data_IF_980420272187
#
_entry.id   IF_980420272187
#
_cell.length_a   1.000
_cell.length_b   1.000
_cell.length_c   1.000
_cell.angle_alpha   90.00
_cell.angle_beta   90.00
_cell.angle_gamma   90.00
#
_symmetry.space_group_name_H-M   'P 1'
#
loop_
_entity.id
_entity.type
_entity.pdbx_description
1 polymer ?
#
# COMPACT_ATOMS: atom_id res chain seq x y z
N UNK A 1 -21.22 8.38 -10.44
CA UNK A 1 -21.80 7.69 -10.50
C UNK A 1 -21.06 6.31 -10.39
N UNK A 2 -19.89 5.95 -11.05
CA UNK A 2 -19.08 5.06 -11.76
C UNK A 2 -17.96 5.18 -10.35
N UNK A 3 -18.06 6.31 -9.88
CA UNK A 3 -16.40 6.39 -8.47
C UNK A 3 -17.53 5.16 -7.61
N UNK A 4 -18.82 6.27 -6.96
CA UNK A 4 -19.67 5.79 -5.84
C UNK A 4 -19.98 4.13 -5.82
N UNK A 5 -20.08 3.99 -7.39
CA UNK A 5 -20.67 2.71 -7.67
C UNK A 5 -19.17 1.48 -7.24
N UNK A 6 -18.01 1.76 -7.56
CA UNK A 6 -17.15 0.61 -7.42
C UNK A 6 -16.30 0.65 -5.75
N UNK A 7 -17.01 1.72 -4.73
CA UNK A 7 -16.69 2.22 -3.36
C UNK A 7 -17.50 1.58 -2.88
N UNK A 8 -19.29 1.07 -2.79
CA UNK A 8 -19.59 0.63 -2.76
C UNK A 8 -20.01 -0.50 -3.14
N UNK A 9 -19.39 -1.14 -4.51
CA UNK A 9 -19.28 -2.76 -4.09
C UNK A 9 -18.10 -3.11 -3.15
N UNK A 10 -16.71 -2.48 -3.24
CA UNK A 10 -15.63 -2.56 -1.88
C UNK A 10 -16.12 -2.91 -0.57
N UNK A 11 -17.36 -2.02 -0.64
CA UNK A 11 -17.99 -1.62 0.65
C UNK A 11 -18.84 -2.83 0.87
N UNK A 12 -19.64 -3.09 -0.13
CA UNK A 12 -20.37 -4.29 -0.15
C UNK A 12 -20.08 -5.83 -0.08
N UNK A 13 -18.37 -6.22 -0.58
CA UNK A 13 -17.60 -7.63 -0.45
C UNK A 13 -17.08 -7.03 1.27
N UNK A 14 -16.68 -6.14 1.30
CA UNK A 14 -16.28 -6.39 2.79
C UNK A 14 -17.49 -6.57 3.98
N UNK A 15 -18.83 -5.93 3.72
CA UNK A 15 -19.83 -5.92 4.57
C UNK A 15 -20.35 -7.53 4.93
N UNK A 16 -20.22 -7.65 3.21
CA UNK A 16 -20.56 -9.44 3.64
C UNK A 16 -19.64 -10.17 3.87
N UNK A 17 -18.38 -10.13 3.92
CA UNK A 17 -17.37 -10.51 4.36
C UNK A 17 -17.76 -10.88 5.90
N UNK A 18 -18.00 -9.65 6.65
CA UNK A 18 -17.76 -9.55 8.23
C UNK A 18 -19.31 -10.48 8.30
N UNK A 19 -20.46 -10.70 7.56
CA UNK A 19 -21.74 -11.01 8.01
C UNK A 19 -21.16 -12.45 7.87
N UNK A 20 -20.49 -12.82 6.85
CA UNK A 20 -20.84 -14.44 6.69
C UNK A 20 -19.78 -15.16 7.04
N UNK A 21 -18.54 -14.53 7.98
CA UNK A 21 -16.97 -15.00 8.04
C UNK A 21 -16.48 -14.29 9.74
N UNK A 22 -17.19 -13.44 9.95
CA UNK A 22 -16.75 -12.76 11.19
C UNK A 22 -17.94 -12.20 12.01
N UNK A 23 -19.15 -12.32 11.64
CA UNK A 23 -20.56 -12.18 12.43
C UNK A 23 -20.49 -11.93 13.57
N UNK A 24 -20.26 -10.37 13.93
CA UNK A 24 -20.33 -9.79 15.43
C UNK A 24 -21.60 -9.89 15.78
N UNK A 25 -23.05 -9.85 15.52
CA UNK A 25 -24.15 -10.38 16.25
C UNK A 25 -24.74 -11.94 16.37
N UNK A 26 -23.39 -12.64 16.46
CA UNK A 26 -23.08 -14.08 16.84
C UNK A 26 -23.59 -14.01 18.56
N UNK A 27 -24.64 -14.70 18.82
CA UNK A 27 -24.50 -14.73 20.47
C UNK A 27 -23.88 -15.99 21.19
N UNK A 28 -23.10 -15.58 22.19
CA UNK A 28 -22.75 -17.15 22.97
C UNK A 28 -23.86 -17.40 23.60
N UNK A 29 -23.82 -18.97 23.80
CA UNK A 29 -24.76 -19.35 24.60
C UNK A 29 -23.75 -20.54 25.40
N UNK A 30 -23.93 -20.28 26.58
CA UNK A 30 -24.52 -19.36 27.51
C UNK A 30 -23.88 -18.32 27.25
N UNK A 31 -24.75 -16.89 27.45
CA UNK A 31 -23.83 -15.52 27.85
C UNK A 31 -22.86 -15.85 29.07
N UNK A 32 -21.55 -15.35 28.73
CA UNK A 32 -20.45 -15.46 29.78
C UNK A 32 -20.69 -14.37 30.55
N UNK A 33 -20.41 -14.54 32.30
CA UNK A 33 -21.03 -13.02 33.19
C UNK A 33 -19.62 -11.89 32.40
N UNK A 34 -18.74 -12.12 32.13
CA UNK A 34 -17.51 -11.20 31.99
C UNK A 34 -16.77 -11.81 30.19
N UNK A 35 -16.76 -10.39 29.52
CA UNK A 35 -16.09 -10.64 28.18
C UNK A 35 -14.79 -11.42 28.34
N UNK A 36 -14.08 -12.13 27.18
CA UNK A 36 -12.81 -12.36 27.33
C UNK A 36 -11.52 -11.03 27.48
N UNK A 37 -11.71 -10.48 27.03
CA UNK A 37 -11.29 -9.44 26.70
C UNK A 37 -9.71 -9.07 26.12
N UNK A 38 -8.67 -8.44 25.70
CA UNK A 38 -7.82 -8.69 24.64
C UNK A 38 -6.81 -9.55 25.98
N UNK A 39 -5.59 -10.05 25.46
CA UNK A 39 -4.70 -10.01 26.08
C UNK A 39 -4.14 -9.09 26.67
N UNK A 40 -3.38 -9.48 28.35
CA UNK A 40 -3.05 -7.95 28.92
C UNK A 40 -1.68 -7.44 27.97
N UNK A 41 -1.23 -7.62 27.54
CA UNK A 41 -0.36 -7.20 26.35
C UNK A 41 -0.27 -6.22 25.60
N UNK A 42 -1.67 -6.69 25.24
CA UNK A 42 -2.51 -5.92 23.86
C UNK A 42 -3.16 -4.53 24.97
N UNK A 43 -3.81 -4.58 26.03
CA UNK A 43 -4.42 -3.30 26.66
C UNK A 43 -3.88 -1.92 26.55
N UNK A 44 -3.29 -1.69 26.00
CA UNK A 44 -2.19 -0.34 26.13
C UNK A 44 -2.74 0.64 24.56
N UNK A 45 -2.76 1.84 25.31
CA UNK A 45 -2.70 3.11 24.70
C UNK A 45 -2.58 2.87 22.69
N UNK A 46 -1.34 2.56 22.90
CA UNK A 46 -0.51 2.75 21.41
C UNK A 46 -1.39 1.23 20.58
N UNK A 47 -1.99 0.45 20.82
CA UNK A 47 -2.77 -0.90 20.45
C UNK A 47 -4.23 -0.43 19.89
N UNK A 48 -4.18 0.53 21.34
CA UNK A 48 -5.75 1.44 20.66
C UNK A 48 -6.07 2.54 19.65
N UNK A 49 -4.66 3.18 19.43
CA UNK A 49 -4.83 3.93 18.86
C UNK A 49 -4.20 3.63 16.80
N UNK A 50 -3.26 2.52 16.82
CA UNK A 50 -2.28 2.24 15.84
C UNK A 50 -2.91 1.56 14.52
N UNK A 51 -4.01 0.72 15.02
CA UNK A 51 -5.01 0.07 14.13
C UNK A 51 -5.91 0.64 13.11
N UNK A 52 -6.73 1.91 14.26
CA UNK A 52 -7.55 2.78 13.72
C UNK A 52 -6.63 3.20 12.57
N UNK A 53 -5.63 4.08 12.97
CA UNK A 53 -4.83 5.03 11.91
C UNK A 53 -4.67 4.10 10.89
N UNK A 54 -3.96 2.50 10.94
CA UNK A 54 -3.75 1.97 9.37
C UNK A 54 -4.84 1.80 8.46
N UNK A 55 -5.91 1.23 9.49
CA UNK A 55 -7.31 0.81 8.83
C UNK A 55 -7.99 2.38 8.05
N UNK A 56 -7.54 3.31 8.98
CA UNK A 56 -7.35 5.10 7.36
C UNK A 56 -6.88 4.86 6.84
N UNK A 57 -5.71 4.57 6.27
CA UNK A 57 -4.39 4.42 5.71
C UNK A 57 -5.08 3.65 4.65
N UNK A 58 -5.35 2.80 4.51
CA UNK A 58 -5.55 1.33 3.67
C UNK A 58 -6.87 1.64 2.66
N UNK A 59 -8.06 1.84 3.89
CA UNK A 59 -9.67 1.85 3.09
C UNK A 59 -9.27 3.54 2.37
N UNK A 60 -8.47 4.28 3.10
CA UNK A 60 -8.18 5.92 2.41
C UNK A 60 -7.65 5.50 0.93
N UNK A 61 -6.74 4.41 0.70
CA UNK A 61 -6.36 4.35 -0.66
C UNK A 61 -7.47 4.06 -1.80
N UNK A 62 -8.93 2.90 -1.35
CA UNK A 62 -9.49 2.84 -2.00
C UNK A 62 -10.43 3.67 -2.58
N UNK A 63 -10.69 4.86 -2.17
CA UNK A 63 -10.95 6.02 -2.85
C UNK A 63 -10.12 5.89 -3.76
N UNK A 64 -8.80 6.36 -3.90
CA UNK A 64 -7.80 6.43 -5.53
C UNK A 64 -8.80 5.19 -6.14
N UNK A 65 -8.59 4.14 -5.58
CA UNK A 65 -8.74 2.81 -6.27
C UNK A 65 -9.88 2.71 -7.16
N UNK A 66 -11.25 3.14 -6.42
CA UNK A 66 -12.48 3.57 -6.84
C UNK A 66 -12.00 4.78 -8.12
N UNK A 67 -11.60 5.55 -8.05
CA UNK A 67 -11.51 6.69 -8.91
C UNK A 67 -10.69 6.16 -10.42
N UNK A 68 -9.51 5.26 -9.90
CA UNK A 68 -8.99 4.74 -10.94
C UNK A 68 -10.03 3.56 -11.95
N UNK A 69 -10.86 2.91 -11.27
CA UNK A 69 -11.51 1.73 -11.98
C UNK A 69 -12.57 3.50 -12.95
N UNK A 70 -12.70 3.34 -11.92
CA UNK A 70 -14.17 4.49 -12.77
C UNK A 70 -13.53 5.55 -14.02
N UNK A 71 -12.53 5.90 -13.97
CA UNK A 71 -11.77 6.48 -14.96
C UNK A 71 -11.42 5.41 -16.37
N UNK A 72 -11.40 4.20 -15.81
CA UNK A 72 -10.92 3.27 -16.97
C UNK A 72 -11.93 2.57 -17.44
N UNK A 73 -13.10 2.37 -16.87
CA UNK A 73 -14.11 2.56 -17.15
C UNK A 73 -14.88 3.17 -18.47
N UNK A 74 -15.00 4.92 -17.48
CA UNK A 74 -15.40 5.96 -18.44
C UNK A 74 -14.16 6.66 -19.34
N UNK A 75 -13.45 5.50 -19.61
CA UNK A 75 -11.88 6.28 -20.63
C UNK A 75 -11.76 7.85 -20.90
N UNK A 76 -11.86 8.31 -19.71
CA UNK A 76 -11.17 9.90 -19.40
C UNK A 76 -10.40 9.61 -18.15
N UNK A 77 -9.07 9.76 -18.66
CA UNK A 77 -8.24 10.40 -17.77
C UNK A 77 -7.32 11.47 -18.33
N UNK A 78 -7.48 12.58 -17.33
CA UNK A 78 -6.84 13.66 -17.53
C UNK A 78 -5.88 14.11 -16.39
N UNK A 79 -5.69 15.42 -16.40
CA UNK A 79 -4.84 16.28 -15.07
C UNK A 79 -5.93 16.70 -14.23
N UNK A 80 -7.39 16.61 -14.60
CA UNK A 80 -8.46 17.04 -13.20
C UNK A 80 -8.53 15.67 -12.83
N UNK A 81 -8.45 14.65 -12.86
CA UNK A 81 -8.26 13.46 -12.35
C UNK A 81 -7.17 13.24 -11.31
N UNK A 82 -5.50 13.57 -11.36
CA UNK A 82 -5.39 14.00 -10.70
C UNK A 82 -5.23 14.56 -9.98
N UNK A 83 -6.09 15.62 -9.93
CA UNK A 83 -6.19 16.89 -9.18
C UNK A 83 -7.24 16.52 -7.74
N UNK A 84 -8.01 15.18 -8.44
CA UNK A 84 -8.72 15.01 -7.41
C UNK A 84 -8.66 13.58 -6.94
N UNK A 85 -7.56 12.77 -7.20
CA UNK A 85 -6.87 11.99 -6.14
C UNK A 85 -5.88 11.97 -5.63
N UNK A 86 -5.06 13.12 -5.59
CA UNK A 86 -3.77 13.58 -4.54
C UNK A 86 -4.10 13.91 -3.64
N UNK A 87 -5.54 14.99 -2.97
CA UNK A 87 -5.82 14.70 -1.63
C UNK A 87 -5.85 13.79 -1.07
N UNK A 88 -6.74 12.92 -2.04
CA UNK A 88 -7.23 11.25 -1.30
C UNK A 88 -6.07 10.62 -0.99
N UNK A 89 -5.33 10.45 -1.74
CA UNK A 89 -3.94 10.03 -1.87
C UNK A 89 -2.80 10.36 -0.07
N UNK A 90 -2.95 11.74 -0.17
CA UNK A 90 -2.05 12.40 0.77
C UNK A 90 -3.03 11.93 2.29
N UNK A 91 -4.10 12.57 1.97
CA UNK A 91 -4.68 11.89 3.27
C UNK A 91 -4.65 10.37 3.83
N UNK A 92 -4.81 9.31 3.04
CA UNK A 92 -4.62 7.82 3.39
C UNK A 92 -2.88 7.76 3.59
N UNK A 93 -2.24 8.35 2.86
CA UNK A 93 -0.81 8.32 3.34
C UNK A 93 -0.20 8.78 4.46
N UNK A 94 -1.15 9.79 5.34
CA UNK A 94 -0.45 10.65 6.17
C UNK A 94 -1.28 9.57 7.51
N UNK A 95 -2.47 9.17 7.56
CA UNK A 95 -3.20 8.46 7.80
C UNK A 95 -1.82 6.53 8.41
N UNK A 96 -1.22 6.15 6.82
CA UNK A 96 -0.62 5.35 7.14
C UNK A 96 0.87 5.27 7.95
N UNK A 97 1.13 6.55 7.25
CA UNK A 97 2.42 7.10 8.17
C UNK A 97 2.65 7.29 9.68
N UNK A 98 1.37 7.76 10.26
CA UNK A 98 0.84 7.83 11.91
C UNK A 98 0.89 6.25 12.64
N UNK A 99 0.07 5.51 11.58
CA UNK A 99 -0.68 4.07 11.85
C UNK A 99 0.94 3.51 12.23
N UNK A 100 1.96 3.56 11.07
CA UNK A 100 3.21 2.69 11.43
C UNK A 100 4.40 3.20 12.08
N UNK A 101 4.18 5.37 12.01
CA UNK A 101 4.97 5.31 13.18
C UNK A 101 4.48 4.83 14.97
N UNK A 102 3.20 5.10 14.97
CA UNK A 102 2.82 4.71 16.08
C UNK A 102 3.10 3.13 16.22
N UNK A 103 2.70 2.28 15.69
CA UNK A 103 3.15 0.75 15.65
C UNK A 103 4.21 0.13 16.23
N UNK A 104 5.19 1.06 15.51
CA UNK A 104 6.87 1.14 15.67
C UNK A 104 6.92 1.46 17.10
N UNK A 105 6.29 2.64 17.70
CA UNK A 105 7.02 3.02 19.20
C UNK A 105 6.06 2.14 19.67
N UNK A 106 4.94 1.99 19.98
CA UNK A 106 4.47 0.69 20.36
C UNK A 106 5.27 -0.63 20.59
N UNK A 107 5.60 -0.97 19.60
CA UNK A 107 6.32 -2.22 19.20
C UNK A 107 7.63 -2.30 20.04
N UNK A 108 8.69 -1.22 20.01
CA UNK A 108 9.16 -0.80 20.96
C UNK A 108 9.64 -0.55 22.45
N UNK A 109 8.17 -0.25 22.59
CA UNK A 109 8.20 0.20 24.50
C UNK A 109 7.38 -1.21 25.17
N UNK A 110 7.04 -1.81 24.48
CA UNK A 110 5.65 -2.71 25.07
C UNK A 110 6.08 -3.82 25.01
N UNK A 111 6.59 -4.29 22.80
CA UNK A 111 6.41 -5.62 23.15
C UNK A 111 8.30 -6.10 23.17
N UNK A 112 9.22 -4.90 23.57
CA UNK A 112 10.73 -5.09 23.96
C UNK A 112 11.47 -5.74 23.11
N UNK A 113 11.11 -5.31 21.31
CA UNK A 113 11.69 -6.21 20.16
C UNK A 113 13.43 -5.58 20.31
N UNK A 114 13.81 -4.51 21.08
CA UNK A 114 15.13 -3.61 20.62
C UNK A 114 15.80 -3.20 19.89
N UNK A 115 14.45 -2.38 19.10
CA UNK A 115 14.05 -1.71 17.94
C UNK A 115 12.69 -1.09 17.89
N UNK A 116 12.86 -0.17 16.41
CA UNK A 116 11.25 0.09 16.46
C UNK A 116 10.62 -0.53 14.95
N UNK A 117 11.64 -1.67 14.23
CA UNK A 117 11.26 -2.16 12.75
C UNK A 117 11.92 -3.50 13.15
N UNK A 118 11.41 -4.34 12.64
CA UNK A 118 12.22 -5.73 12.63
C UNK A 118 12.03 -6.55 11.32
N UNK A 119 11.20 -5.88 10.40
CA UNK A 119 10.66 -6.62 8.85
C UNK A 119 10.28 -7.62 9.15
N UNK A 120 9.14 -7.77 10.21
CA UNK A 120 8.05 -8.80 10.21
C UNK A 120 7.41 -8.66 9.03
N UNK A 121 6.82 -9.59 8.57
CA UNK A 121 5.44 -9.78 7.54
C UNK A 121 4.44 -8.62 7.32
N UNK A 122 3.94 -8.78 8.95
CA UNK A 122 3.13 -8.01 9.19
C UNK A 122 3.23 -6.06 9.13
N UNK A 123 4.95 -5.85 9.88
CA UNK A 123 5.12 -4.64 9.30
C UNK A 123 5.45 -4.32 8.01
N UNK A 124 6.04 -5.24 7.00
CA UNK A 124 5.88 -5.59 5.80
C UNK A 124 5.19 -5.24 4.96
N UNK A 125 3.62 -5.43 4.91
CA UNK A 125 2.45 -5.50 4.74
C UNK A 125 1.91 -4.11 4.73
N UNK A 126 2.09 -3.25 6.25
CA UNK A 126 1.87 -2.28 5.42
C UNK A 126 2.63 -1.22 5.38
N UNK A 127 4.03 -1.59 5.21
CA UNK A 127 5.10 -0.63 4.28
C UNK A 127 5.11 -0.81 2.68
N UNK A 128 4.53 -1.73 1.94
CA UNK A 128 4.63 -2.06 0.60
C UNK A 128 3.58 -0.58 0.37
N UNK A 129 2.28 -0.63 0.90
CA UNK A 129 1.32 0.48 0.46
C UNK A 129 1.87 1.86 0.45
N UNK A 130 2.20 1.79 1.66
CA UNK A 130 2.70 3.21 2.04
C UNK A 130 4.25 3.46 1.13
N UNK A 131 4.90 2.90 0.49
CA UNK A 131 6.04 2.89 -0.34
C UNK A 131 5.56 3.01 -1.92
N UNK A 132 4.37 2.57 -2.42
CA UNK A 132 3.41 2.88 -3.43
C UNK A 132 2.42 3.30 -3.36
N UNK A 133 2.12 4.15 -2.07
CA UNK A 133 1.58 5.69 -2.15
C UNK A 133 2.54 6.67 -2.54
N UNK A 134 3.75 6.60 -1.53
CA UNK A 134 4.84 7.57 -1.77
C UNK A 134 4.52 7.71 -3.57
N UNK A 135 5.51 7.01 -4.17
CA UNK A 135 5.46 7.26 -5.51
C UNK A 135 3.96 6.99 -6.18
N UNK A 136 2.84 6.87 -5.75
CA UNK A 136 1.70 7.84 -5.93
C UNK A 136 1.49 8.95 -6.22
N UNK A 137 1.63 9.79 -4.78
CA UNK A 137 2.07 11.29 -4.69
C UNK A 137 2.82 11.71 -5.83
N UNK A 138 3.96 11.48 -5.55
CA UNK A 138 4.99 12.14 -6.81
C UNK A 138 4.42 12.16 -8.19
N UNK A 139 3.86 10.91 -8.84
CA UNK A 139 3.22 10.75 -10.41
C UNK A 139 2.37 11.38 -10.54
N UNK A 140 1.42 11.61 -9.46
CA UNK A 140 0.20 12.71 -9.31
C UNK A 140 0.33 13.96 -9.60
N UNK A 141 1.77 14.52 -8.50
CA UNK A 141 1.54 15.84 -9.43
C UNK A 141 2.35 16.01 -10.85
N UNK A 142 3.22 15.14 -11.13
CA UNK A 142 3.77 15.34 -12.46
C UNK A 142 2.40 14.93 -13.25
N UNK A 143 1.22 14.13 -13.58
CA UNK A 143 0.39 14.03 -14.21
C UNK A 143 -0.82 15.16 -14.38
N UNK A 144 -0.85 15.68 -12.75
CA UNK A 144 -1.39 17.19 -12.32
C UNK A 144 -0.71 18.41 -13.28
N UNK A 145 0.29 18.47 -13.37
CA UNK A 145 1.18 19.52 -14.07
C UNK A 145 1.49 19.58 -15.43
N UNK A 146 1.73 18.27 -15.75
CA UNK A 146 2.18 18.11 -16.86
C UNK A 146 1.79 17.29 -18.03
N UNK A 147 0.49 16.79 -17.49
CA UNK A 147 -0.29 15.50 -17.96
C UNK A 147 0.51 14.76 -18.60
N UNK A 148 1.54 13.96 -17.96
CA UNK A 148 2.49 13.28 -18.17
C UNK A 148 2.52 11.64 -16.98
N UNK A 149 2.81 10.79 -17.57
CA UNK A 149 2.38 9.60 -16.79
C UNK A 149 1.05 9.09 -16.00
N UNK A 150 0.51 9.45 -16.90
CA UNK A 150 -0.77 8.87 -16.72
C UNK A 150 -1.17 7.47 -16.60
N UNK A 151 -0.66 6.59 -17.45
CA UNK A 151 -0.95 4.88 -17.28
C UNK A 151 -0.04 4.70 -15.82
N UNK A 152 1.28 5.27 -15.47
CA UNK A 152 1.81 4.82 -14.23
C UNK A 152 1.19 5.32 -13.30
N UNK A 153 0.56 6.54 -12.94
CA UNK A 153 -0.17 6.95 -12.24
C UNK A 153 -1.39 6.04 -11.69
N UNK A 154 -2.48 5.89 -12.70
CA UNK A 154 -3.28 4.97 -12.73
C UNK A 154 -2.91 3.36 -12.26
N UNK A 155 -2.11 3.44 -12.98
CA UNK A 155 -0.95 1.78 -12.34
C UNK A 155 -0.89 2.07 -10.47
N UNK A 156 -0.08 2.90 -10.69
CA UNK A 156 -0.02 2.88 -8.48
C UNK A 156 -1.18 3.07 -8.01
N UNK A 157 -2.01 3.95 -8.50
CA UNK A 157 -3.52 3.72 -7.76
C UNK A 157 -3.82 2.28 -7.53
N UNK A 158 -4.07 1.98 -8.70
CA UNK A 158 -4.34 0.25 -8.33
C UNK A 158 -3.60 -0.31 -7.87
N UNK A 159 -2.32 -0.13 -7.80
CA UNK A 159 -1.45 -1.52 -6.75
C UNK A 159 -1.05 -0.62 -5.26
N UNK A 160 -1.58 0.12 -5.23
CA UNK A 160 -1.29 0.40 -3.51
C UNK A 160 -2.48 0.60 -2.97
N UNK A 161 -3.71 0.15 -3.36
CA UNK A 161 -5.31 -0.29 -3.06
C UNK A 161 -4.81 -2.15 -2.95
N UNK A 162 -4.59 -2.62 -4.10
CA UNK A 162 -4.03 -3.98 -4.10
C UNK A 162 -3.24 -4.24 -3.19
N UNK A 163 -2.07 -3.26 -2.81
CA UNK A 163 -0.91 -3.94 -1.67
C UNK A 163 -1.62 -3.88 -0.56
N UNK A 164 -2.29 -3.15 0.09
CA UNK A 164 -3.86 -2.89 1.43
C UNK A 164 -4.52 -4.37 1.29
N UNK A 165 -5.06 -4.62 0.29
CA UNK A 165 -5.54 -5.92 0.50
C UNK A 165 -4.72 -7.45 0.59
N UNK A 166 -3.50 -7.09 0.13
CA UNK A 166 -2.63 -8.29 0.07
C UNK A 166 -2.51 -7.82 1.43
N UNK A 167 -2.11 -6.82 2.47
CA UNK A 167 -1.83 -6.77 3.60
C UNK A 167 -3.22 -7.68 4.87
N UNK A 168 -3.85 -7.22 4.18
CA UNK A 168 -5.45 -7.55 5.27
C UNK A 168 -5.29 -9.11 4.87
N UNK A 169 -5.34 -9.43 3.50
CA UNK A 169 -4.98 -11.35 3.22
C UNK A 169 -3.94 -12.11 4.24
N UNK A 170 -2.83 -11.27 4.42
CA UNK A 170 -1.64 -11.58 4.64
C UNK A 170 -1.41 -11.90 6.41
N UNK A 171 -2.09 -10.91 6.97
CA UNK A 171 -2.34 -10.30 8.41
C UNK A 171 -3.73 -11.71 8.68
N UNK A 172 -4.63 -11.87 7.60
CA UNK A 172 -6.13 -12.73 8.51
C UNK A 172 -6.01 -14.10 7.79
N UNK A 173 -5.31 -14.86 7.00
CA UNK A 173 -5.40 -16.18 6.35
C UNK A 173 -4.79 -16.46 7.54
N UNK A 174 -4.11 -16.90 8.16
CA UNK A 174 -3.20 -17.60 8.89
C UNK A 174 -2.42 -18.29 8.07
N UNK A 175 -1.63 -17.74 6.35
CA UNK A 175 -0.48 -18.52 6.29
C UNK A 175 0.36 -17.98 6.30
N UNK A 176 0.82 -16.70 7.19
CA UNK A 176 2.35 -17.05 7.38
C UNK A 176 2.50 -16.72 8.77
N UNK A 177 3.69 -17.18 9.42
CA UNK A 177 4.01 -17.28 11.17
C UNK A 177 4.50 -15.90 10.90
N UNK A 178 4.13 -15.35 12.08
CA UNK A 178 4.37 -13.68 12.95
C UNK A 178 3.95 -13.68 13.73
N UNK A 179 4.51 -12.59 14.46
CA UNK A 179 4.09 -12.87 15.65
C UNK A 179 3.45 -11.57 16.52
N UNK A 180 2.82 -10.69 15.17
CA UNK A 180 1.28 -9.77 14.99
C UNK A 180 0.39 -10.39 14.52
N UNK A 181 0.58 -11.99 14.39
CA UNK A 181 -1.17 -12.46 13.27
C UNK A 181 -1.31 -13.03 14.79
N UNK A 182 -3.21 -12.01 14.85
CA UNK A 182 -4.02 -12.57 16.00
C UNK A 182 -5.08 -12.98 15.27
N UNK A 183 -5.89 -14.15 15.94
CA UNK A 183 -7.39 -14.57 15.40
C UNK A 183 -6.79 -15.19 13.37
N UNK A 184 -6.41 -16.28 13.64
CA UNK A 184 -6.35 -16.85 12.62
C UNK A 184 -7.54 -18.12 12.07
N UNK A 185 -8.28 -18.09 11.04
CA UNK A 185 -9.20 -18.73 10.42
C UNK A 185 -8.94 -18.53 8.99
N UNK A 186 -9.07 -19.86 8.38
CA UNK A 186 -9.13 -20.16 6.68
C UNK A 186 -10.35 -19.90 6.30
N UNK A 187 -10.86 -19.97 7.14
CA UNK A 187 -12.40 -19.45 6.41
C UNK A 187 -12.54 -17.83 5.69
N UNK A 188 -11.99 -17.03 6.58
CA UNK A 188 -11.58 -16.15 6.42
C UNK A 188 -10.57 -15.64 5.18
N UNK A 189 -9.60 -16.30 5.11
CA UNK A 189 -8.69 -16.28 4.21
C UNK A 189 -9.07 -16.56 2.85
N UNK A 190 -9.72 -17.79 2.77
CA UNK A 190 -10.63 -17.99 1.58
C UNK A 190 -11.67 -17.06 0.89
N UNK A 191 -12.05 -16.00 1.93
CA UNK A 191 -12.93 -15.31 1.77
C UNK A 191 -12.37 -14.03 1.30
N UNK A 192 -11.43 -13.48 1.86
CA UNK A 192 -10.73 -12.35 1.36
C UNK A 192 -9.96 -12.32 0.24
N UNK A 193 -9.57 -14.31 0.05
CA UNK A 193 -8.78 -14.41 -1.36
C UNK A 193 -9.50 -14.26 -2.90
N UNK A 194 -11.07 -14.77 -2.12
CA UNK A 194 -12.32 -14.22 -3.37
C UNK A 194 -12.27 -12.76 -3.64
N UNK A 195 -11.95 -11.73 -2.60
CA UNK A 195 -12.11 -10.48 -3.30
C UNK A 195 -10.82 -10.00 -3.56
N UNK A 196 -9.56 -10.48 -2.94
CA UNK A 196 -8.39 -10.11 -3.55
C UNK A 196 -8.39 -10.19 -4.83
N UNK A 197 -8.96 -11.93 -5.63
CA UNK A 197 -9.06 -12.17 -6.63
C UNK A 197 -9.95 -11.21 -7.08
N UNK A 198 -10.51 -10.88 -7.32
CA UNK A 198 -11.87 -9.97 -7.72
C UNK A 198 -11.57 -8.46 -7.65
N UNK A 199 -11.46 -7.72 -7.06
CA UNK A 199 -10.55 -6.65 -7.36
C UNK A 199 -9.18 -5.87 -7.64
N UNK A 200 -8.77 -7.10 -7.55
CA UNK A 200 -6.68 -7.01 -7.94
C UNK A 200 -6.84 -7.58 -9.37
N UNK A 201 -7.20 -8.58 -9.99
CA UNK A 201 -7.56 -9.11 -10.53
C UNK A 201 -7.84 -8.53 -11.67
N UNK A 202 -9.67 -8.64 -11.43
CA UNK A 202 -10.55 -7.29 -12.40
C UNK A 202 -10.33 -6.24 -12.58
N UNK A 203 -9.46 -5.32 -11.52
CA UNK A 203 -8.40 -4.30 -11.68
C UNK A 203 -7.57 -4.03 -12.97
N UNK A 204 -7.10 -4.89 -12.70
CA UNK A 204 -5.48 -5.08 -13.58
C UNK A 204 -6.03 -5.53 -15.11
N UNK A 205 -6.64 -7.01 -15.09
CA UNK A 205 -7.76 -7.27 -15.78
C UNK A 205 -8.27 -6.19 -17.25
N UNK A 206 -8.34 -5.15 -16.52
CA UNK A 206 -9.68 -4.02 -16.88
C UNK A 206 -8.43 -2.60 -17.10
N UNK A 207 -7.56 -2.91 -17.17
CA UNK A 207 -6.54 -1.56 -16.97
C UNK A 207 -5.48 -2.56 -18.19
N UNK A 208 -5.30 -3.31 -18.13
CA UNK A 208 -4.39 -4.44 -19.41
C UNK A 208 -5.58 -3.87 -20.65
N UNK A 209 -6.59 -4.04 -20.64
CA UNK A 209 -7.70 -3.82 -21.32
C UNK A 209 -8.20 -2.46 -22.30
N UNK A 210 -7.57 -2.11 -21.18
CA UNK A 210 -7.84 -0.38 -21.84
C UNK A 210 -6.13 0.55 -22.06
N UNK A 211 -5.12 -0.38 -21.44
CA UNK A 211 -3.73 0.71 -21.59
C UNK A 211 -3.97 0.92 -22.83
N UNK A 212 -4.09 0.30 -23.95
CA UNK A 212 -3.58 0.90 -25.16
C UNK A 212 -4.87 1.70 -25.76
N UNK A 213 -4.81 1.84 -25.23
CA UNK A 213 -6.25 3.49 -25.43
C UNK A 213 -5.81 4.37 -24.72
N UNK A 214 -5.12 4.14 -24.10
CA UNK A 214 -4.40 5.62 -23.29
C UNK A 214 -3.28 6.51 -23.83
N UNK A 215 -3.50 7.68 -23.63
CA UNK A 215 -2.38 8.64 -24.78
C UNK A 215 -1.42 8.47 -23.74
N UNK A 216 -0.25 8.46 -24.32
CA UNK A 216 0.92 8.51 -24.01
C UNK A 216 0.82 9.99 -23.86
N UNK A 217 1.35 10.67 -22.49
CA UNK A 217 0.91 11.88 -22.05
C UNK A 217 2.68 12.46 -22.79
N UNK A 218 2.81 14.07 -22.07
CA UNK A 218 3.42 14.88 -22.41
C UNK A 218 5.25 14.35 -22.49
N UNK A 219 6.15 14.67 -23.02
CA UNK A 219 7.30 14.34 -23.45
C UNK A 219 7.93 15.67 -22.25
N UNK A 220 9.30 15.14 -22.07
CA UNK A 220 10.09 15.98 -21.01
C UNK A 220 11.41 15.68 -20.68
N UNK A 221 12.20 16.49 -20.84
CA UNK A 221 13.68 15.71 -20.74
C UNK A 221 14.70 15.39 -19.35
N UNK A 222 15.06 13.91 -19.98
CA UNK A 222 15.56 13.53 -18.67
C UNK A 222 16.00 13.85 -17.09
N UNK A 223 16.82 14.73 -17.63
CA UNK A 223 17.42 16.11 -16.79
C UNK A 223 16.29 17.08 -16.50
N UNK A 224 15.45 17.15 -15.81
CA UNK A 224 13.99 17.28 -15.70
C UNK A 224 13.55 17.53 -14.37
N UNK A 225 12.68 18.36 -13.43
CA UNK A 225 11.86 17.88 -12.51
C UNK A 225 10.64 16.53 -12.61
N UNK A 226 10.33 16.29 -13.69
CA UNK A 226 9.86 15.16 -13.96
C UNK A 226 10.60 13.99 -14.13
N UNK A 227 11.72 13.93 -14.71
CA UNK A 227 12.81 13.06 -14.55
C UNK A 227 13.33 12.39 -13.53
N UNK A 228 13.11 13.49 -12.48
CA UNK A 228 13.27 13.31 -11.18
C UNK A 228 12.42 12.71 -10.01
N UNK A 229 11.17 12.91 -10.72
CA UNK A 229 9.94 12.07 -10.09
C UNK A 229 9.76 10.71 -10.73
N UNK A 230 10.57 10.29 -11.88
CA UNK A 230 10.43 9.30 -12.18
C UNK A 230 11.35 8.68 -11.91
N UNK A 231 12.49 9.06 -11.50
CA UNK A 231 13.69 7.77 -11.11
C UNK A 231 12.89 7.88 -9.49
N UNK A 232 13.05 8.74 -8.52
CA UNK A 232 11.81 8.43 -7.41
C UNK A 232 10.75 7.30 -7.56
N UNK A 233 9.94 7.39 -8.83
CA UNK A 233 9.05 6.11 -8.81
C UNK A 233 9.82 5.01 -8.99
N UNK A 234 10.71 4.86 -9.72
CA UNK A 234 11.46 3.58 -10.16
C UNK A 234 12.02 3.00 -8.70
N UNK A 235 12.79 3.82 -8.00
CA UNK A 235 13.33 3.44 -6.70
C UNK A 235 12.05 2.75 -5.44
N UNK A 236 11.12 3.58 -5.48
CA UNK A 236 9.95 3.43 -4.39
C UNK A 236 9.40 2.05 -4.82
N UNK A 237 9.36 2.02 -6.34
CA UNK A 237 8.31 0.79 -7.03
C UNK A 237 9.19 -0.31 -6.99
N UNK A 238 10.63 -0.30 -7.24
CA UNK A 238 11.55 -1.39 -7.00
C UNK A 238 11.64 -1.70 -5.71
N UNK A 239 11.50 -1.16 -4.32
CA UNK A 239 11.92 -0.72 -3.37
C UNK A 239 10.67 -1.75 -3.10
N UNK A 240 9.12 -1.76 -3.21
CA UNK A 240 8.04 -1.84 -2.93
C UNK A 240 8.18 -3.61 -3.48
N UNK A 241 8.23 -3.52 -4.66
CA UNK A 241 8.58 -5.21 -5.51
C UNK A 241 9.46 -6.24 -4.65
N UNK A 242 11.19 -5.73 -3.87
CA UNK A 242 11.83 -6.23 -3.13
C UNK A 242 11.25 -6.74 -1.89
N UNK A 243 10.25 -5.96 -1.31
CA UNK A 243 9.86 -5.88 -0.02
C UNK A 243 8.71 -6.86 -0.55
N UNK A 244 7.66 -7.25 -0.86
CA UNK A 244 6.77 -7.85 -1.54
C UNK A 244 7.42 -9.24 -1.52
N UNK A 245 8.73 -9.30 -2.78
CA UNK A 245 9.14 -10.76 -2.81
C UNK A 245 9.94 -10.96 -1.76
N UNK A 246 10.64 -10.37 -0.69
CA UNK A 246 10.94 -11.03 0.42
C UNK A 246 9.82 -11.37 1.52
N UNK A 247 8.55 -10.89 1.21
CA UNK A 247 7.28 -11.37 2.28
C UNK A 247 6.69 -12.46 1.56
N UNK A 248 6.78 -12.87 0.39
CA UNK A 248 5.72 -13.45 -0.52
C UNK A 248 6.53 -14.79 -0.68
N UNK A 249 8.03 -14.52 -0.88
CA UNK A 249 9.19 -15.62 -1.22
C UNK A 249 8.94 -17.26 -0.17
N UNK A 250 9.06 -17.04 0.86
CA UNK A 250 8.82 -18.40 1.80
C UNK A 250 7.67 -18.53 2.05
N UNK A 251 6.63 -18.32 1.34
CA UNK A 251 4.71 -18.85 1.34
C UNK A 251 4.94 -19.46 0.09
N UNK A 252 5.60 -18.46 -1.24
CA UNK A 252 5.59 -19.80 -2.74
C UNK A 252 6.60 -20.69 -2.51
N UNK A 253 7.83 -20.80 -1.78
CA UNK A 253 8.50 -21.74 -1.43
C UNK A 253 7.92 -22.96 -0.89
N UNK A 254 7.28 -22.67 0.10
CA UNK A 254 6.23 -23.98 1.13
C UNK A 254 5.11 -24.74 0.21
N UNK A 255 4.42 -23.28 -0.70
CA UNK A 255 3.33 -23.85 -1.54
C UNK A 255 3.96 -25.07 -2.61
N UNK A 256 5.21 -24.92 -3.06
CA UNK A 256 5.87 -25.08 -3.81
C UNK A 256 6.64 -27.08 -3.95
N UNK A 257 7.51 -26.76 -2.19
CA UNK A 257 8.34 -28.13 -1.79
C UNK A 257 7.89 -28.54 -0.35
N UNK A 258 7.14 -27.78 0.08
CA UNK A 258 6.90 -28.06 1.84
C UNK A 258 7.83 -27.36 2.37
N UNK A 259 8.83 -26.83 2.23
CA UNK A 259 9.91 -26.35 2.99
C UNK A 259 9.88 -25.09 3.66
N UNK A 260 9.66 -24.79 4.87
CA UNK A 260 9.64 -23.48 5.61
C UNK A 260 11.11 -23.15 5.73
N UNK A 261 11.03 -21.64 5.49
CA UNK A 261 12.27 -20.45 5.57
C UNK A 261 11.24 -19.60 6.68
N UNK A 262 12.09 -18.44 6.47
CA UNK A 262 12.06 -17.44 7.36
C UNK A 262 13.06 -16.36 6.11
N UNK A 263 12.54 -15.23 6.26
CA UNK A 263 12.97 -14.12 5.53
C UNK A 263 12.81 -12.81 5.81
N UNK A 264 14.09 -12.47 7.05
CA UNK A 264 14.02 -11.44 8.31
C UNK A 264 15.14 -10.20 7.94
N UNK A 265 15.11 -9.54 8.68
CA UNK A 265 15.68 -8.24 8.62
C UNK A 265 17.20 -8.48 7.47
N UNK A 266 18.08 -9.71 7.49
CA UNK A 266 19.84 -9.62 6.70
C UNK A 266 19.18 -9.78 4.96
N UNK A 267 18.21 -10.19 4.60
CA UNK A 267 17.95 -9.81 3.48
C UNK A 267 17.00 -8.42 3.35
N UNK A 268 16.42 -8.00 3.91
CA UNK A 268 15.96 -6.79 3.77
C UNK A 268 16.72 -5.51 3.56
N UNK A 269 17.70 -5.80 4.97
CA UNK A 269 18.78 -4.78 4.92
C UNK A 269 20.17 -4.55 3.68
N UNK A 270 20.19 -5.72 3.51
CA UNK A 270 20.78 -6.08 2.01
C UNK A 270 20.34 -6.03 0.61
N UNK A 271 18.90 -5.35 0.07
CA UNK A 271 18.39 -5.39 -0.65
C UNK A 271 17.57 -4.06 -0.80
N UNK A 272 16.96 -3.60 0.57
CA UNK A 272 16.65 -2.02 0.52
C UNK A 272 17.47 -1.37 0.96
N UNK A 273 17.87 -1.19 1.91
CA UNK A 273 18.88 -0.59 1.94
C UNK A 273 19.80 0.36 0.77
N UNK A 274 20.24 -0.57 -0.36
CA UNK A 274 21.44 0.20 -1.16
C UNK A 274 20.40 0.25 -2.35
N UNK A 275 18.55 0.11 -2.32
CA UNK A 275 18.27 1.04 -3.24
C UNK A 275 17.55 2.24 -2.36
N UNK A 276 17.30 2.40 -1.62
CA UNK A 276 16.77 3.86 -0.68
C UNK A 276 18.17 4.77 -0.54
N UNK A 277 19.39 4.32 -0.60
CA UNK A 277 20.45 5.29 -0.32
C UNK A 277 20.71 6.30 -1.44
N UNK A 278 21.03 5.75 -2.59
CA UNK A 278 20.97 6.27 -3.92
C UNK A 278 19.62 7.51 -4.02
N UNK A 279 18.35 6.77 -3.97
CA UNK A 279 17.11 7.39 -3.70
C UNK A 279 17.30 9.40 -2.86
N UNK A 280 18.03 8.77 -1.75
CA UNK A 280 17.94 9.52 -0.44
C UNK A 280 18.85 11.13 -1.10
N UNK A 281 19.71 10.35 -1.88
CA UNK A 281 20.71 11.32 -1.70
C UNK A 281 20.72 12.25 -3.71
N UNK A 282 19.31 11.53 -4.24
CA UNK A 282 18.88 12.42 -5.12
C UNK A 282 17.38 13.23 -5.00
N UNK A 283 16.42 13.17 -3.36
CA UNK A 283 15.52 13.62 -3.48
C UNK A 283 15.30 15.21 -3.54
N UNK A 284 17.35 16.00 -2.72
CA UNK A 284 16.78 17.32 -2.41
C UNK A 284 17.15 18.27 -3.99
N UNK A 285 18.15 17.14 -4.83
CA UNK A 285 17.55 17.75 -6.16
C UNK A 285 16.24 18.09 -7.14
N UNK A 286 15.55 16.90 -6.53
CA UNK A 286 14.45 16.97 -7.49
C UNK A 286 13.63 18.15 -8.05
N UNK A 287 13.11 18.70 -6.47
CA UNK A 287 12.45 20.03 -6.21
C UNK A 287 13.28 21.14 -6.28
N UNK A 288 14.12 21.41 -6.91
CA UNK A 288 15.21 22.47 -7.94
C UNK A 288 15.31 22.25 -9.28
N UNK A 289 15.08 21.12 -9.44
CA UNK A 289 15.06 20.89 -11.13
C UNK A 289 13.78 22.09 -11.97
N UNK A 290 14.14 22.37 -13.03
CA UNK A 290 12.71 23.51 -13.46
C UNK A 290 11.83 22.45 -14.28
N UNK A 291 10.66 22.42 -14.27
CA UNK A 291 9.98 21.05 -15.75
C UNK A 291 10.48 21.51 -16.53
N UNK A 292 9.86 20.26 -17.60
CA UNK A 292 10.40 20.26 -18.85
C UNK A 292 11.84 19.84 -18.98
N UNK A 293 12.84 21.09 -18.68
CA UNK A 293 14.10 20.85 -18.87
C UNK A 293 15.00 21.68 -17.28
N UNK A 294 15.75 20.97 -16.81
CA UNK A 294 16.36 21.34 -15.72
C UNK A 294 17.58 21.33 -16.33
N UNK A 295 18.57 21.59 -15.06
CA UNK A 295 20.15 22.11 -15.44
C UNK A 295 20.60 21.48 -13.59
N UNK A 296 21.41 20.02 -13.83
CA UNK A 296 21.94 20.17 -12.30
C UNK A 296 23.03 20.73 -11.57
N UNK A 297 23.56 21.36 -12.16
CA UNK A 297 24.97 22.31 -11.72
C UNK A 297 24.36 23.69 -11.21
N UNK A 298 23.23 24.14 -11.49
CA UNK A 298 22.48 25.24 -11.20
C UNK A 298 22.00 24.31 -10.33
N UNK A 299 21.15 23.30 -9.82
CA UNK A 299 20.54 22.69 -8.39
C UNK A 299 21.45 22.99 -7.39
N UNK A 300 22.70 22.05 -7.69
CA UNK A 300 22.97 21.51 -6.90
C UNK A 300 23.78 22.82 -6.34
N UNK A 301 24.25 24.01 -6.93
CA UNK A 301 24.73 25.12 -6.46
C UNK A 301 23.49 26.14 -5.31
N UNK A 302 22.11 25.89 -5.48
CA UNK A 302 21.59 25.84 -4.73
C UNK A 302 21.29 25.28 -3.21
N UNK A 303 21.62 23.74 -3.25
CA UNK A 303 22.02 23.17 -2.30
C UNK A 303 22.77 23.07 -0.95
#
# INVERSE_FOLDING_TARGET
ANVLAVQGAIGCAFFLFILATSNPFIRLNPAPIEGRDLNPILQDLGLAIHPPLLYLGYVGFSICFSFSVAALIEGRIDASWARWVRPWTLVAWMFLTGGIAMGSYWAYYELGWGGFWFWDPVENASFMPWLAGTALLHSAIVMEKRSALKIWTLLLAILTFSLSLLGTFLVRSGVLTSVHAFATDPARGVFILCILTLFIGGSLALFALRASRLTAGGLFHPISREGALVLNNLFLTTATATVLVGTLYPLALEAVTGGKISVGAPFFDLTFGPLMLPLLAIVPFGPLLAWKRGDVLAAAQRL
#
